data_IF_986361708010
#
_entry.id   IF_986361708010
#
_cell.length_a   1.000
_cell.length_b   1.000
_cell.length_c   1.000
_cell.angle_alpha   90.00
_cell.angle_beta   90.00
_cell.angle_gamma   90.00
#
_symmetry.space_group_name_H-M   'P 1'
#
loop_
_entity.id
_entity.type
_entity.pdbx_description
1 polymer ?
#
# COMPACT_ATOMS: atom_id res chain seq x y z
N UNK A 1 -13.45 -11.81 38.49
CA UNK A 1 -13.76 -12.38 36.94
C UNK A 1 -14.60 -13.47 36.75
N UNK A 2 -16.16 -13.44 36.55
CA UNK A 2 -16.53 -14.25 36.12
C UNK A 2 -16.24 -15.64 35.10
N UNK A 3 -16.42 -16.74 35.20
CA UNK A 3 -15.81 -17.77 34.19
C UNK A 3 -16.78 -17.18 32.51
N UNK A 4 -17.40 -16.58 32.78
CA UNK A 4 -17.88 -16.24 31.27
C UNK A 4 -17.10 -15.20 30.91
N UNK A 5 -17.35 -13.84 31.75
CA UNK A 5 -16.24 -12.79 31.41
C UNK A 5 -14.63 -13.13 31.38
N UNK A 6 -13.75 -14.40 31.65
CA UNK A 6 -12.96 -14.36 31.62
C UNK A 6 -12.88 -15.56 29.97
N UNK A 7 -13.80 -15.90 29.44
CA UNK A 7 -14.42 -16.51 28.20
C UNK A 7 -14.72 -15.68 26.81
N UNK A 8 -14.96 -14.12 27.27
CA UNK A 8 -15.67 -13.15 26.61
C UNK A 8 -13.89 -12.49 26.64
N UNK A 9 -12.92 -11.93 27.00
CA UNK A 9 -11.89 -11.54 27.34
C UNK A 9 -11.13 -12.17 26.74
N UNK A 10 -10.78 -13.90 26.86
CA UNK A 10 -10.42 -14.32 25.65
C UNK A 10 -9.98 -14.35 23.84
N UNK A 11 -11.58 -14.56 23.76
CA UNK A 11 -12.27 -14.43 22.71
C UNK A 11 -12.25 -12.99 21.99
N UNK A 12 -12.03 -11.79 22.54
CA UNK A 12 -11.59 -10.56 22.09
C UNK A 12 -10.25 -10.56 21.88
N UNK A 13 -9.28 -11.18 22.80
CA UNK A 13 -7.81 -11.02 22.24
C UNK A 13 -7.40 -12.20 21.15
N UNK A 14 -8.46 -13.04 20.68
CA UNK A 14 -8.10 -13.88 19.79
C UNK A 14 -8.53 -12.91 18.37
N UNK A 15 -9.64 -12.43 18.63
CA UNK A 15 -10.32 -11.50 17.65
C UNK A 15 -9.13 -10.69 17.06
N UNK A 16 -8.87 -10.24 18.36
CA UNK A 16 -7.42 -8.83 18.15
C UNK A 16 -6.60 -9.17 17.57
N UNK A 17 -5.78 -10.57 17.62
CA UNK A 17 -4.83 -11.34 16.91
C UNK A 17 -5.10 -11.80 15.58
N UNK A 18 -6.29 -12.08 14.89
CA UNK A 18 -6.57 -12.43 13.57
C UNK A 18 -6.68 -11.09 12.85
N UNK A 19 -7.36 -10.46 13.62
CA UNK A 19 -7.48 -8.86 12.94
C UNK A 19 -6.09 -8.00 12.47
N UNK A 20 -5.11 -8.58 13.43
CA UNK A 20 -3.81 -7.71 13.15
C UNK A 20 -3.00 -8.86 12.35
N UNK A 21 -3.18 -10.26 12.36
CA UNK A 21 -2.69 -10.82 11.24
C UNK A 21 -3.12 -10.74 10.04
N UNK A 22 -4.68 -10.40 9.66
CA UNK A 22 -4.98 -10.20 8.49
C UNK A 22 -4.40 -8.96 8.12
N UNK A 23 -4.53 -7.85 8.75
CA UNK A 23 -4.09 -6.59 8.14
C UNK A 23 -2.45 -6.62 8.17
N UNK A 24 -1.13 -7.47 8.69
CA UNK A 24 -0.16 -7.49 8.05
C UNK A 24 0.26 -8.21 7.04
N UNK A 25 -0.40 -9.28 6.86
CA UNK A 25 -0.36 -10.47 5.67
C UNK A 25 -0.66 -10.62 4.60
N UNK A 26 -2.41 -9.91 4.54
CA UNK A 26 -3.31 -9.51 3.58
C UNK A 26 -3.77 -7.85 3.15
N UNK A 27 -3.03 -7.15 3.46
CA UNK A 27 -3.06 -6.08 2.99
C UNK A 27 -2.05 -5.19 2.15
N UNK A 28 -1.25 -6.17 2.06
CA UNK A 28 -0.21 -5.91 0.61
C UNK A 28 -0.30 -6.58 -0.25
N UNK A 29 -0.64 -5.75 -1.54
CA UNK A 29 -0.66 -6.30 -2.99
C UNK A 29 0.71 -6.27 -3.33
N UNK A 30 0.74 -7.74 -3.83
CA UNK A 30 2.00 -8.64 -4.40
C UNK A 30 1.96 -8.41 -5.74
N UNK A 31 2.56 -7.76 -6.61
CA UNK A 31 2.81 -8.04 -8.08
C UNK A 31 2.94 -8.91 -9.14
N UNK A 32 2.10 -9.28 -9.88
CA UNK A 32 2.35 -10.75 -10.42
C UNK A 32 2.91 -10.56 -11.47
N UNK A 33 2.90 -9.33 -12.26
CA UNK A 33 4.01 -8.74 -13.07
C UNK A 33 4.57 -7.77 -13.33
N UNK A 34 5.81 -7.91 -14.44
CA UNK A 34 7.12 -6.75 -14.14
C UNK A 34 6.01 -5.17 -14.28
N UNK A 35 5.10 -5.38 -14.77
CA UNK A 35 4.68 -3.65 -15.27
C UNK A 35 4.19 -3.29 -13.95
N UNK A 36 2.91 -4.00 -13.15
CA UNK A 36 2.83 -4.12 -11.68
C UNK A 36 3.31 -3.81 -10.86
N UNK A 37 4.94 -4.27 -10.92
CA UNK A 37 5.94 -3.95 -9.90
C UNK A 37 6.54 -2.71 -9.97
N UNK A 38 6.98 -2.09 -11.09
CA UNK A 38 6.78 -1.06 -11.64
C UNK A 38 6.36 -0.11 -11.02
N UNK A 39 4.85 -0.24 -11.67
CA UNK A 39 4.20 0.90 -11.22
C UNK A 39 3.67 0.83 -9.62
N UNK A 40 3.71 -0.23 -8.82
CA UNK A 40 3.89 -0.39 -7.35
C UNK A 40 5.21 0.74 -6.47
N UNK A 41 6.49 0.36 -7.65
CA UNK A 41 7.23 1.31 -6.93
C UNK A 41 7.07 2.65 -6.91
N UNK A 42 6.28 3.09 -8.44
CA UNK A 42 6.00 4.21 -8.88
C UNK A 42 5.40 5.33 -7.82
N UNK A 43 4.05 4.26 -7.39
CA UNK A 43 2.88 4.47 -6.90
C UNK A 43 3.42 4.76 -4.81
N UNK A 44 4.31 4.30 -4.95
CA UNK A 44 4.94 4.36 -3.19
C UNK A 44 5.98 5.54 -3.30
N UNK A 45 6.62 5.87 -4.23
CA UNK A 45 7.26 7.27 -4.88
C UNK A 45 6.11 8.32 -4.69
N UNK A 46 5.38 8.39 -4.87
CA UNK A 46 4.22 9.28 -4.75
C UNK A 46 3.82 9.18 -3.63
N UNK A 47 3.57 8.26 -3.13
CA UNK A 47 3.24 7.83 -1.39
C UNK A 47 4.34 8.68 -0.46
N UNK A 48 5.12 8.06 -0.47
CA UNK A 48 6.61 8.94 0.08
C UNK A 48 6.53 10.40 -0.34
N UNK A 49 6.07 11.05 -0.85
CA UNK A 49 6.61 12.35 -1.81
C UNK A 49 5.22 13.45 -1.21
N UNK A 50 4.16 12.70 -0.90
CA UNK A 50 2.82 13.24 -0.50
C UNK A 50 2.37 12.91 0.90
N UNK A 51 3.27 12.16 1.68
CA UNK A 51 2.84 11.50 2.86
C UNK A 51 3.82 11.93 3.79
N UNK A 52 4.60 13.16 3.61
CA UNK A 52 5.34 13.90 4.36
C UNK A 52 5.30 14.29 5.99
N UNK A 53 3.89 13.94 6.86
CA UNK A 53 3.82 14.90 7.92
C UNK A 53 4.85 14.13 9.15
N UNK A 54 4.60 15.08 10.34
CA UNK A 54 4.85 14.62 11.15
C UNK A 54 4.52 13.17 11.81
N UNK A 55 3.39 12.81 11.70
CA UNK A 55 3.25 11.29 11.79
C UNK A 55 4.00 10.07 11.05
N UNK A 56 3.70 10.67 10.08
CA UNK A 56 5.30 9.75 9.31
C UNK A 56 6.28 9.58 9.55
N UNK A 57 6.84 11.13 9.78
CA UNK A 57 8.39 11.03 10.10
C UNK A 57 8.77 10.40 11.60
N UNK A 58 8.25 10.43 12.40
CA UNK A 58 7.95 9.66 13.34
C UNK A 58 7.52 8.18 13.61
N UNK A 59 7.44 7.15 12.66
CA UNK A 59 6.95 6.27 12.43
C UNK A 59 5.48 5.72 12.91
N UNK A 60 4.35 7.03 13.49
CA UNK A 60 3.23 6.67 13.90
C UNK A 60 2.36 6.27 12.78
N UNK A 61 2.80 6.56 11.38
CA UNK A 61 1.90 6.12 10.51
C UNK A 61 2.70 5.74 9.63
N UNK A 62 1.84 4.44 8.91
CA UNK A 62 2.01 4.12 8.00
C UNK A 62 1.47 4.44 6.66
N UNK A 63 1.84 3.88 5.37
CA UNK A 63 0.79 3.68 3.74
C UNK A 63 1.60 2.17 3.17
N UNK A 64 0.25 1.63 2.80
CA UNK A 64 0.73 0.16 1.78
C UNK A 64 -0.14 0.64 0.64
N UNK A 65 0.41 0.21 -0.59
CA UNK A 65 -0.55 -0.17 -1.71
C UNK A 65 -0.89 -1.77 -1.69
N UNK A 66 -2.57 -1.50 -1.58
CA UNK A 66 -3.47 -2.66 -1.14
C UNK A 66 -3.74 -3.14 -2.41
N UNK A 67 -3.77 -2.37 -3.81
CA UNK A 67 -4.29 -3.31 -4.96
C UNK A 67 -3.84 -2.42 -6.11
N UNK A 68 -3.73 -3.21 -7.03
CA UNK A 68 -3.32 -2.46 -9.04
C UNK A 68 -4.05 -3.01 -9.44
N UNK A 69 -4.38 -2.41 -10.40
CA UNK A 69 -5.36 -2.64 -11.28
C UNK A 69 -4.95 -2.36 -12.77
N UNK A 70 -4.84 -2.96 -13.62
CA UNK A 70 -4.94 -2.39 -14.75
C UNK A 70 -6.34 -2.16 -15.29
N UNK A 71 -6.98 -0.91 -15.92
CA UNK A 71 -8.11 -0.09 -16.62
C UNK A 71 -8.14 -0.50 -18.00
N UNK A 72 -6.82 -0.10 -18.63
CA UNK A 72 -6.95 -0.07 -19.92
C UNK A 72 -6.10 -1.33 -20.22
N UNK A 73 -6.14 -1.94 -21.68
CA UNK A 73 -5.53 -2.36 -22.29
C UNK A 73 -4.49 -1.28 -23.49
N UNK A 74 -5.43 -0.53 -23.92
CA UNK A 74 -4.73 0.14 -25.15
C UNK A 74 -4.22 1.35 -24.02
N UNK A 75 -3.16 1.87 -25.09
CA UNK A 75 -2.29 3.06 -24.87
C UNK A 75 -0.76 2.68 -23.90
N UNK A 76 -0.34 3.65 -23.29
CA UNK A 76 1.18 3.69 -22.71
C UNK A 76 0.60 4.24 -21.54
N UNK A 77 1.29 4.20 -20.45
CA UNK A 77 1.08 4.91 -19.58
C UNK A 77 3.06 5.42 -19.21
N UNK A 78 3.65 6.79 -18.88
CA UNK A 78 4.73 7.15 -18.95
C UNK A 78 4.91 7.03 -16.73
N UNK A 79 5.91 5.85 -16.79
CA UNK A 79 5.83 6.36 -15.29
C UNK A 79 7.82 6.47 -14.83
N UNK A 80 8.17 6.84 -13.92
CA UNK A 80 9.52 7.15 -13.41
C UNK A 80 9.94 6.06 -12.48
N UNK A 81 10.88 5.48 -12.91
CA UNK A 81 11.44 4.44 -12.24
C UNK A 81 12.94 4.70 -11.89
N UNK A 82 12.94 4.15 -10.78
CA UNK A 82 14.91 4.21 -10.26
C UNK A 82 15.34 3.58 -10.97
N UNK A 83 16.54 4.34 -11.49
CA UNK A 83 17.49 3.47 -12.10
C UNK A 83 18.69 3.21 -11.26
N UNK A 84 18.86 1.68 -10.90
CA UNK A 84 19.28 0.76 -10.28
C UNK A 84 21.13 1.40 -9.53
N UNK A 85 21.86 2.33 -10.22
CA UNK A 85 22.92 2.72 -10.24
C UNK A 85 23.18 3.96 -10.01
N UNK A 86 22.40 5.00 -10.15
CA UNK A 86 22.77 6.43 -10.37
C UNK A 86 21.35 6.98 -9.19
N UNK A 87 21.01 8.23 -8.36
CA UNK A 87 20.27 8.69 -7.85
C UNK A 87 19.24 9.58 -8.73
N UNK A 88 19.28 8.70 -10.36
CA UNK A 88 18.43 8.95 -11.58
C UNK A 88 16.99 8.59 -11.65
N UNK A 89 16.22 8.95 -11.95
CA UNK A 89 14.65 8.25 -12.19
C UNK A 89 14.66 8.29 -14.18
N UNK A 90 14.36 7.08 -14.58
CA UNK A 90 13.91 6.70 -15.75
C UNK A 90 12.89 6.65 -16.07
N UNK A 91 12.53 7.37 -17.15
CA UNK A 91 10.85 7.17 -17.77
C UNK A 91 11.04 6.06 -17.98
N UNK A 92 10.18 5.11 -17.72
CA UNK A 92 9.74 3.76 -18.17
C UNK A 92 7.93 3.94 -18.90
N UNK A 93 7.94 3.54 -20.12
CA UNK A 93 6.49 3.52 -21.29
C UNK A 93 6.06 1.37 -20.42
N UNK A 94 4.87 1.76 -19.81
CA UNK A 94 4.49 0.43 -19.27
C UNK A 94 3.01 0.62 -20.48
N UNK A 95 2.77 -0.72 -20.67
CA UNK A 95 1.46 -1.10 -21.96
C UNK A 95 -0.10 -0.49 -20.91
N UNK A 96 -0.64 0.04 -21.40
CA UNK A 96 -2.05 0.10 -20.55
C UNK A 96 -1.88 0.67 -19.67
N UNK A 97 -3.18 1.44 -19.17
CA UNK A 97 -3.50 1.67 -17.67
C UNK A 97 -3.52 1.53 -16.72
N UNK A 98 -3.26 2.40 -15.50
CA UNK A 98 -3.16 1.34 -13.97
C UNK A 98 -3.90 2.40 -13.16
N UNK A 99 -4.54 1.53 -12.02
CA UNK A 99 -4.76 2.37 -10.62
C UNK A 99 -4.15 1.68 -9.64
N UNK A 100 -3.46 2.34 -9.11
CA UNK A 100 -3.64 1.78 -7.12
C UNK A 100 -4.44 2.22 -6.04
N UNK A 101 -4.68 1.70 -5.30
CA UNK A 101 -5.06 1.73 -4.12
C UNK A 101 -3.80 1.73 -3.15
N UNK A 102 -3.91 2.99 -2.02
CA UNK A 102 -2.97 3.34 -1.30
C UNK A 102 -3.95 3.25 -0.03
N UNK A 103 -3.94 2.24 1.16
CA UNK A 103 -4.47 2.49 2.26
C UNK A 103 -2.98 3.06 3.40
N UNK A 104 -3.98 3.88 4.07
CA UNK A 104 -3.17 4.65 5.57
C UNK A 104 -3.31 3.63 6.62
N UNK A 105 -2.28 3.56 7.08
CA UNK A 105 -1.97 2.95 8.36
C UNK A 105 -2.20 3.82 9.75
N UNK A 106 -2.54 4.09 11.18
CA UNK A 106 -1.98 4.66 12.02
C UNK A 106 -1.39 3.03 13.49
N UNK A 107 -0.13 4.00 13.26
CA UNK A 107 0.29 2.63 14.25
C UNK A 107 0.62 1.12 13.20
N UNK A 108 0.96 1.38 12.31
CA UNK A 108 1.05 0.20 11.18
C UNK A 108 0.12 -0.49 11.35
N UNK A 109 -0.90 -0.96 11.90
CA UNK A 109 -2.06 -1.59 11.79
C UNK A 109 -3.27 -1.16 11.50
N UNK A 110 -4.14 0.01 12.17
CA UNK A 110 -5.05 0.52 12.08
C UNK A 110 -5.04 1.48 11.00
N UNK A 111 -6.18 0.86 10.00
CA UNK A 111 -6.26 1.64 8.82
C UNK A 111 -7.35 2.80 8.85
N UNK A 112 -7.06 4.08 8.64
CA UNK A 112 -7.60 5.29 8.99
C UNK A 112 -8.31 6.05 7.74
N UNK A 113 -7.41 5.48 6.76
CA UNK A 113 -7.79 6.26 4.88
C UNK A 113 -7.44 5.57 3.90
N UNK A 114 -8.17 6.09 2.57
CA UNK A 114 -7.59 4.87 1.31
C UNK A 114 -7.48 6.16 0.43
N UNK A 115 -6.71 6.16 -0.78
CA UNK A 115 -6.11 7.15 -1.46
C UNK A 115 -5.93 6.72 -3.03
N UNK A 116 -6.42 6.62 -4.21
CA UNK A 116 -6.46 6.20 -5.29
C UNK A 116 -5.09 7.02 -5.98
N UNK A 117 -4.17 6.32 -6.89
CA UNK A 117 -3.31 6.70 -7.67
C UNK A 117 -3.77 6.12 -9.11
N UNK A 118 -3.42 6.77 -10.10
CA UNK A 118 -4.02 6.69 -11.65
C UNK A 118 -2.18 7.14 -12.22
N UNK A 119 -1.97 6.41 -13.25
CA UNK A 119 -1.09 6.17 -14.27
C UNK A 119 -1.24 7.34 -15.03
N UNK A 120 -0.64 8.11 -15.29
CA UNK A 120 -0.05 9.41 -15.99
C UNK A 120 -0.13 8.99 -17.49
N UNK A 121 -1.13 9.85 -18.35
CA UNK A 121 -1.00 9.34 -19.96
C UNK A 121 0.63 10.26 -20.30
#
# INVERSE_FOLDING_TARGET
MNKKEKMYLIIVILLLVILIFKSFYLDEYKPLTKDEEIFKEYVEKIGYEKYKGFLYKNNLASFRVVSIKKIDDKGKSIIEKKNGNDNGYERVEIKGKYKAKIRKYLFHFLPYGEDGVLSRK
#
